data_IF_830663535380
#
_entry.id   IF_830663535380
#
_cell.length_a   1.000
_cell.length_b   1.000
_cell.length_c   1.000
_cell.angle_alpha   90.00
_cell.angle_beta   90.00
_cell.angle_gamma   90.00
#
_symmetry.space_group_name_H-M   'P 1'
#
loop_
_entity.id
_entity.type
_entity.pdbx_description
1 polymer ?
#
# COMPACT_ATOMS: atom_id res chain seq x y z
N UNK A 1 3.40 -13.23 3.95
CA UNK A 1 4.30 -13.42 4.91
C UNK A 1 5.32 -13.39 5.19
N UNK A 2 5.95 -14.67 4.76
CA UNK A 2 7.14 -15.01 4.54
C UNK A 2 8.34 -14.88 4.09
N UNK A 3 8.11 -14.10 2.80
CA UNK A 3 8.84 -13.58 1.69
C UNK A 3 9.63 -11.73 2.52
N UNK A 4 8.55 -10.99 3.71
CA UNK A 4 9.39 -10.10 4.32
C UNK A 4 9.65 -10.16 5.53
N UNK A 5 9.37 -10.97 6.14
CA UNK A 5 10.19 -11.48 7.08
C UNK A 5 11.74 -12.00 6.80
N UNK A 6 11.59 -12.90 5.63
CA UNK A 6 13.45 -13.27 5.52
C UNK A 6 13.81 -11.64 4.95
N UNK A 7 12.77 -10.88 4.28
CA UNK A 7 13.81 -9.71 3.77
C UNK A 7 14.60 -9.32 4.88
N UNK A 8 13.76 -8.94 6.14
CA UNK A 8 14.34 -8.56 7.72
C UNK A 8 15.62 -9.27 7.84
N UNK A 9 15.19 -10.45 7.80
CA UNK A 9 16.52 -11.70 8.59
C UNK A 9 17.95 -11.36 7.81
N UNK A 10 17.66 -10.40 6.41
CA UNK A 10 18.53 -10.02 5.95
C UNK A 10 19.34 -8.95 6.44
N UNK A 11 18.52 -7.86 7.44
CA UNK A 11 19.17 -6.94 7.90
C UNK A 11 19.25 -6.85 9.17
N UNK A 12 18.69 -8.07 10.10
CA UNK A 12 18.56 -7.83 11.32
C UNK A 12 18.66 -9.59 11.73
N UNK A 13 19.54 -9.42 12.94
CA UNK A 13 19.67 -11.18 13.76
C UNK A 13 18.05 -11.31 14.18
N UNK A 14 17.54 -12.61 13.86
CA UNK A 14 16.42 -13.08 14.71
C UNK A 14 15.73 -12.87 15.50
N UNK A 15 16.42 -12.15 16.67
CA UNK A 15 16.36 -12.06 18.07
C UNK A 15 15.49 -10.83 17.83
N UNK A 16 15.86 -10.12 16.80
CA UNK A 16 15.39 -8.69 16.95
C UNK A 16 14.31 -8.45 16.11
N UNK A 17 13.80 -9.72 15.78
CA UNK A 17 12.28 -9.69 14.99
C UNK A 17 11.34 -10.42 15.46
N UNK A 18 10.37 -9.54 15.81
CA UNK A 18 9.30 -10.74 16.44
C UNK A 18 7.48 -10.40 15.85
N UNK A 19 7.29 -11.62 15.36
CA UNK A 19 6.23 -12.05 14.70
C UNK A 19 5.11 -12.30 15.80
N UNK A 20 3.41 -11.70 15.43
CA UNK A 20 2.35 -11.81 16.13
C UNK A 20 1.68 -12.09 15.88
N UNK A 21 0.94 -13.13 15.97
CA UNK A 21 -0.74 -13.20 14.89
C UNK A 21 -1.59 -13.09 15.96
N UNK A 22 -2.71 -12.13 15.47
CA UNK A 22 -3.75 -12.17 15.87
C UNK A 22 -5.02 -12.29 15.57
N UNK A 23 -6.13 -12.60 15.65
CA UNK A 23 -7.49 -12.55 15.03
C UNK A 23 -8.54 -11.40 15.17
N UNK A 24 -9.19 -10.90 14.70
CA UNK A 24 -10.51 -9.80 14.88
C UNK A 24 -11.71 -10.45 14.50
N UNK A 25 -12.98 -10.24 15.37
CA UNK A 25 -14.05 -10.75 14.63
C UNK A 25 -14.53 -10.19 13.57
N UNK A 26 -13.44 -9.13 12.95
CA UNK A 26 -14.05 -8.38 11.51
C UNK A 26 -12.86 -9.23 10.40
N UNK A 27 -12.22 -9.68 10.83
CA UNK A 27 -11.08 -10.75 9.85
C UNK A 27 -11.73 -11.73 9.46
N UNK A 28 -11.92 -12.30 7.89
CA UNK A 28 -11.67 -13.84 7.51
C UNK A 28 -10.54 -14.86 8.14
N UNK A 29 -9.56 -14.00 8.19
CA UNK A 29 -7.97 -14.48 7.93
C UNK A 29 -7.42 -13.74 9.34
N UNK A 30 -6.42 -14.78 9.52
CA UNK A 30 -5.63 -14.08 10.74
C UNK A 30 -4.55 -12.90 10.15
N UNK A 31 -4.78 -12.06 11.10
CA UNK A 31 -3.66 -10.70 11.05
C UNK A 31 -2.60 -10.96 11.37
N UNK A 32 -1.27 -10.57 10.92
CA UNK A 32 -0.01 -10.49 11.73
C UNK A 32 0.98 -9.22 11.64
N UNK A 33 1.31 -9.19 13.10
CA UNK A 33 2.22 -7.89 13.30
C UNK A 33 3.26 -7.97 13.50
N UNK A 34 4.31 -7.53 12.68
CA UNK A 34 5.56 -7.52 12.22
C UNK A 34 6.74 -6.76 13.04
N UNK A 35 7.19 -6.95 14.47
CA UNK A 35 8.11 -6.23 15.10
C UNK A 35 9.32 -6.03 14.99
N UNK A 36 10.21 -5.16 14.50
CA UNK A 36 11.55 -4.92 14.96
C UNK A 36 12.17 -4.24 15.99
N UNK A 37 12.77 -4.44 16.69
CA UNK A 37 13.73 -4.25 18.29
C UNK A 37 14.87 -3.61 16.94
N UNK A 38 14.43 -1.95 16.88
CA UNK A 38 15.87 -1.20 16.25
C UNK A 38 15.60 0.05 16.59
N UNK A 39 16.04 0.55 17.80
CA UNK A 39 15.83 2.04 18.02
C UNK A 39 16.53 3.11 16.97
N UNK A 40 17.81 3.19 16.32
CA UNK A 40 18.25 3.36 15.47
C UNK A 40 17.28 4.09 13.90
N UNK A 41 16.53 2.38 13.69
CA UNK A 41 15.57 2.54 12.47
C UNK A 41 14.25 3.42 13.25
N UNK A 42 13.83 3.62 14.92
CA UNK A 42 12.85 3.42 15.29
C UNK A 42 13.11 5.39 14.43
N UNK A 43 13.59 5.71 15.47
CA UNK A 43 14.15 7.46 15.26
C UNK A 43 14.21 7.96 14.26
N UNK A 44 14.57 7.03 13.48
CA UNK A 44 14.91 7.45 11.27
C UNK A 44 12.91 7.36 11.28
N UNK A 45 12.28 6.58 11.36
CA UNK A 45 10.67 6.32 11.16
C UNK A 45 10.33 7.76 11.73
N UNK A 46 10.17 7.98 13.43
CA UNK A 46 9.91 9.27 13.75
C UNK A 46 10.47 10.26 13.37
N UNK A 47 12.00 11.03 13.03
CA UNK A 47 12.33 11.71 12.36
C UNK A 47 11.48 12.57 11.59
N UNK A 48 11.15 10.95 10.27
CA UNK A 48 10.33 11.76 8.98
C UNK A 48 9.42 11.67 9.32
N UNK A 49 8.19 11.12 10.55
CA UNK A 49 7.04 11.60 10.27
C UNK A 49 6.82 12.61 11.03
N UNK A 50 7.55 13.36 12.01
CA UNK A 50 7.67 14.50 12.58
C UNK A 50 8.24 16.07 11.85
N UNK A 51 8.42 14.96 11.02
CA UNK A 51 9.19 16.40 9.91
C UNK A 51 7.83 17.11 9.12
N UNK A 52 8.22 18.30 9.20
CA UNK A 52 7.65 19.51 8.02
C UNK A 52 7.18 19.47 6.64
N UNK A 53 8.04 18.50 6.26
CA UNK A 53 8.46 18.57 4.79
C UNK A 53 8.93 16.92 4.28
N UNK A 54 8.75 16.62 3.56
CA UNK A 54 9.22 15.01 2.58
C UNK A 54 10.46 15.38 2.34
N UNK A 55 11.89 15.24 2.60
CA UNK A 55 13.00 15.13 2.16
C UNK A 55 13.62 13.71 1.50
N UNK A 56 12.35 14.16 0.57
CA UNK A 56 12.90 12.91 -0.56
C UNK A 56 13.13 13.36 -1.65
N UNK A 57 14.48 13.72 -2.61
CA UNK A 57 14.75 14.18 -3.36
C UNK A 57 15.05 13.12 -4.71
N UNK A 58 15.30 12.04 -4.64
CA UNK A 58 15.33 11.15 -5.78
C UNK A 58 13.68 10.77 -6.23
N UNK A 59 13.92 10.57 -7.55
CA UNK A 59 12.72 10.23 -7.80
C UNK A 59 12.41 8.75 -7.80
N UNK A 60 13.86 7.54 -7.64
CA UNK A 60 13.06 6.28 -7.43
C UNK A 60 13.01 6.20 -5.93
N UNK A 61 13.49 7.09 -5.29
CA UNK A 61 13.28 7.31 -3.60
C UNK A 61 11.74 7.43 -3.15
N UNK A 62 11.27 8.51 -3.96
CA UNK A 62 9.62 8.69 -4.37
C UNK A 62 8.97 7.79 -4.62
N UNK A 63 9.36 7.46 -5.65
CA UNK A 63 8.24 6.18 -6.35
C UNK A 63 8.10 4.64 -5.07
N UNK A 64 9.11 4.54 -4.55
CA UNK A 64 9.26 3.36 -3.68
C UNK A 64 8.48 3.78 -2.68
N UNK A 65 8.29 5.24 -1.96
CA UNK A 65 8.47 5.42 -0.47
C UNK A 65 6.22 5.47 -1.00
N UNK A 66 5.72 5.92 -2.13
CA UNK A 66 4.68 5.92 -2.60
C UNK A 66 4.02 4.73 -2.84
N UNK A 67 4.94 4.06 -3.40
CA UNK A 67 4.40 2.09 -3.84
C UNK A 67 4.32 1.28 -1.97
N UNK A 68 5.43 1.61 -0.81
CA UNK A 68 4.46 1.53 -0.14
C UNK A 68 3.46 1.87 1.25
N UNK A 69 3.56 3.25 0.95
CA UNK A 69 2.35 4.02 1.16
C UNK A 69 0.86 2.97 0.21
N UNK A 70 1.03 3.25 -0.65
CA UNK A 70 -0.27 2.75 -1.34
C UNK A 70 -0.54 1.22 -1.10
N UNK A 71 0.45 0.58 -1.23
CA UNK A 71 0.39 -0.76 -0.57
C UNK A 71 -0.27 -0.42 1.05
N UNK A 72 -0.08 0.13 1.89
CA UNK A 72 -0.54 0.10 3.41
C UNK A 72 -2.12 0.78 3.16
N UNK A 73 -2.38 2.25 2.71
CA UNK A 73 -3.58 2.56 2.84
C UNK A 73 -3.97 2.77 1.27
N UNK A 74 -3.26 2.93 0.50
CA UNK A 74 -3.76 2.87 -0.74
C UNK A 74 -4.80 2.32 -1.40
N UNK A 75 -5.80 2.07 -1.84
CA UNK A 75 -6.76 1.87 -2.90
C UNK A 75 -7.03 2.14 -3.95
N UNK A 76 -7.39 1.21 -5.39
CA UNK A 76 -7.56 1.82 -7.00
C UNK A 76 -8.97 0.79 -6.99
N UNK A 77 -9.41 1.26 -8.20
CA UNK A 77 -11.11 0.16 -8.66
C UNK A 77 -9.88 -1.21 -9.65
N UNK A 78 -10.77 -2.24 -9.71
CA UNK A 78 -10.59 -3.55 -9.93
C UNK A 78 -10.08 -3.44 -11.53
N UNK A 79 -9.87 -2.25 -12.02
CA UNK A 79 -9.55 -1.84 -13.53
C UNK A 79 -7.95 -1.18 -13.59
N UNK A 80 -7.97 -0.28 -12.43
CA UNK A 80 -6.65 0.35 -12.29
C UNK A 80 -6.96 1.05 -13.29
N UNK A 81 -8.48 2.03 -13.39
CA UNK A 81 -8.22 3.18 -14.43
C UNK A 81 -8.98 4.17 -13.44
N UNK A 82 -9.99 4.19 -12.16
CA UNK A 82 -10.59 5.16 -11.15
C UNK A 82 -10.75 4.90 -9.96
N UNK A 83 -10.85 6.08 -9.06
CA UNK A 83 -10.83 5.70 -7.67
C UNK A 83 -9.59 5.19 -6.71
N UNK A 84 -8.77 5.64 -7.57
CA UNK A 84 -7.29 5.77 -7.40
C UNK A 84 -6.95 6.67 -6.14
N UNK A 85 -6.96 6.37 -5.02
CA UNK A 85 -7.01 6.82 -3.27
C UNK A 85 -6.22 6.35 -2.28
N UNK A 86 -5.51 7.53 -1.67
CA UNK A 86 -4.76 6.69 -0.27
C UNK A 86 -5.26 7.78 0.89
N UNK A 87 -5.80 7.09 2.25
CA UNK A 87 -6.22 7.35 3.05
C UNK A 87 -4.93 7.93 4.54
N UNK A 88 -5.59 9.14 4.95
CA UNK A 88 -4.50 9.53 5.63
C UNK A 88 -5.59 9.58 7.22
N UNK A 89 -4.56 9.91 8.37
CA UNK A 89 -4.92 10.52 9.76
C UNK A 89 -4.87 11.72 9.89
N UNK A 90 -4.39 12.21 9.38
CA UNK A 90 -3.96 13.72 9.37
C UNK A 90 -3.69 14.38 8.01
N UNK A 91 -4.22 15.79 8.12
CA UNK A 91 -4.33 16.51 6.89
C UNK A 91 -2.52 16.84 6.29
N UNK A 92 -1.99 17.54 7.18
CA UNK A 92 -0.45 17.68 7.06
C UNK A 92 0.26 15.94 6.06
N UNK A 93 -0.14 15.34 6.65
CA UNK A 93 0.67 14.32 5.57
C UNK A 93 0.20 13.95 4.38
N UNK A 94 -0.66 14.14 4.17
CA UNK A 94 -1.67 14.27 3.05
C UNK A 94 -0.79 15.35 1.69
N UNK A 95 -1.41 17.13 2.50
CA UNK A 95 -0.37 17.56 1.64
C UNK A 95 1.03 17.22 1.62
N UNK A 96 1.79 17.05 2.49
CA UNK A 96 3.16 16.95 1.82
C UNK A 96 3.21 15.63 1.29
N UNK A 97 2.48 15.15 0.68
CA UNK A 97 2.64 13.72 -0.33
C UNK A 97 1.80 14.71 -1.44
N UNK A 98 0.90 15.57 -1.64
CA UNK A 98 0.55 16.05 -3.06
C UNK A 98 1.65 16.68 -2.85
N UNK A 99 2.54 17.14 -2.35
CA UNK A 99 3.55 18.21 -2.92
C UNK A 99 5.01 17.08 -3.90
N UNK A 100 4.96 16.06 -2.46
CA UNK A 100 5.74 14.97 -3.12
C UNK A 100 5.11 14.57 -5.00
N UNK A 101 4.17 13.99 -4.93
CA UNK A 101 3.55 13.75 -6.23
C UNK A 101 3.54 14.70 -7.36
N UNK A 102 3.87 15.67 -7.33
CA UNK A 102 3.84 16.94 -7.94
C UNK A 102 5.36 16.77 -8.27
N UNK A 103 6.18 16.76 -7.74
CA UNK A 103 7.42 16.59 -8.31
C UNK A 103 7.77 15.45 -9.15
N UNK A 104 6.78 13.97 -9.41
CA UNK A 104 6.96 13.34 -10.25
C UNK A 104 5.77 13.88 -11.37
N UNK A 105 5.65 14.80 -11.19
CA UNK A 105 4.60 15.31 -12.40
C UNK A 105 3.29 14.87 -12.30
N UNK A 106 2.72 14.27 -11.25
CA UNK A 106 1.19 14.36 -10.78
C UNK A 106 0.56 16.06 -10.55
N UNK A 107 -0.68 16.18 -10.97
CA UNK A 107 -0.66 17.70 -10.88
C UNK A 107 -2.09 17.69 -10.96
N UNK A 108 -3.20 16.33 -10.52
CA UNK A 108 -4.61 16.06 -10.96
C UNK A 108 -4.86 15.57 -9.79
N UNK A 109 -3.97 16.00 -8.24
CA UNK A 109 -4.48 15.25 -7.51
C UNK A 109 -5.70 16.53 -6.56
N UNK A 110 -6.63 15.40 -5.66
CA UNK A 110 -7.27 16.29 -5.18
C UNK A 110 -7.70 15.32 -3.36
N UNK A 111 -7.82 16.68 -2.40
CA UNK A 111 -7.69 16.11 -1.08
C UNK A 111 -8.98 16.20 -0.53
N UNK A 112 -9.67 15.60 -0.05
CA UNK A 112 -10.73 15.37 0.63
C UNK A 112 -10.87 14.42 2.33
N UNK A 113 -12.03 15.67 2.73
CA UNK A 113 -12.31 15.23 4.22
C UNK A 113 -13.53 14.57 4.38
N UNK A 114 -13.50 13.29 4.61
CA UNK A 114 -14.54 12.37 5.06
C UNK A 114 -14.84 12.35 7.02
N UNK A 115 -15.38 13.33 7.48
CA UNK A 115 -16.00 13.46 8.64
C UNK A 115 -16.24 12.23 9.72
N UNK A 116 -17.07 11.66 8.65
CA UNK A 116 -17.51 10.04 9.79
C UNK A 116 -16.27 8.99 9.93
N UNK A 117 -15.48 8.94 9.32
CA UNK A 117 -14.27 8.04 9.38
C UNK A 117 -13.06 8.60 10.16
N UNK A 118 -12.94 10.55 10.12
CA UNK A 118 -11.87 11.32 10.39
C UNK A 118 -11.14 11.28 9.83
N UNK A 119 -11.01 11.00 8.31
CA UNK A 119 -9.96 10.54 7.48
C UNK A 119 -9.29 11.44 6.21
N UNK A 120 -8.54 12.03 6.42
CA UNK A 120 -8.05 12.72 4.79
C UNK A 120 -7.72 11.55 3.81
N UNK A 121 -8.38 12.33 2.53
CA UNK A 121 -7.96 11.06 1.00
C UNK A 121 -7.37 12.14 0.31
N UNK A 122 -6.50 11.29 -0.16
CA UNK A 122 -6.14 11.68 -1.54
C UNK A 122 -6.33 11.13 -2.54
N UNK A 123 -7.22 11.82 -3.84
CA UNK A 123 -7.25 11.33 -4.91
C UNK A 123 -6.40 11.44 -6.27
N UNK A 124 -6.38 10.54 -6.68
CA UNK A 124 -5.68 10.76 -7.93
C UNK A 124 -6.32 10.69 -8.97
N UNK A 125 -6.44 11.63 -10.07
CA UNK A 125 -7.23 11.68 -11.12
C UNK A 125 -7.22 10.67 -11.83
N UNK A 126 -8.40 10.36 -12.40
CA UNK A 126 -8.78 9.21 -13.01
C UNK A 126 -7.61 9.35 -14.73
N UNK A 127 -7.54 10.32 -14.25
CA UNK A 127 -6.37 10.47 -15.93
C UNK A 127 -5.41 10.60 -15.73
N UNK A 128 -4.81 10.72 -14.44
CA UNK A 128 -3.52 10.62 -13.77
C UNK A 128 -3.15 8.26 -13.55
N UNK A 129 -3.90 8.01 -13.22
CA UNK A 129 -4.28 6.75 -12.49
C UNK A 129 -3.67 5.76 -12.92
N UNK A 130 -3.52 5.92 -14.53
CA UNK A 130 -2.64 4.70 -15.37
C UNK A 130 -1.33 5.04 -15.10
N UNK A 131 -0.74 6.26 -14.98
CA UNK A 131 0.70 7.09 -15.23
C UNK A 131 0.96 6.46 -13.65
N UNK A 132 -0.19 6.56 -12.83
CA UNK A 132 0.79 6.36 -11.24
C UNK A 132 0.39 4.73 -10.88
N UNK A 133 -0.16 4.00 -11.24
CA UNK A 133 -0.11 2.80 -11.41
C UNK A 133 0.77 2.01 -12.29
N UNK A 134 1.32 2.02 -13.43
CA UNK A 134 2.68 2.09 -13.61
C UNK A 134 3.94 2.40 -13.10
N UNK A 135 4.05 3.81 -12.77
CA UNK A 135 5.32 4.60 -12.33
C UNK A 135 5.29 3.28 -10.92
N UNK A 136 4.21 3.11 -9.80
CA UNK A 136 4.37 2.43 -8.54
C UNK A 136 4.52 0.56 -8.80
N UNK A 137 4.25 0.09 -10.27
CA UNK A 137 3.97 -1.06 -10.22
C UNK A 137 5.50 -2.31 -10.14
N UNK A 138 6.64 -1.82 -9.95
CA UNK A 138 7.82 -1.96 -9.83
C UNK A 138 7.77 -2.34 -8.31
N UNK A 139 7.91 -1.71 -7.58
CA UNK A 139 7.49 -1.71 -6.00
C UNK A 139 6.34 -1.93 -5.41
N UNK A 140 5.37 -1.74 -5.90
CA UNK A 140 4.12 -2.47 -5.27
C UNK A 140 3.77 -3.71 -4.99
N UNK A 141 3.76 -4.63 -4.21
CA UNK A 141 3.04 -5.88 -4.15
C UNK A 141 1.40 -5.61 -4.23
N UNK A 142 0.52 -4.58 -4.19
CA UNK A 142 -0.55 -4.67 -4.28
C UNK A 142 -1.07 -4.64 -5.68
N UNK A 143 0.14 -3.60 -6.53
CA UNK A 143 -0.32 -2.78 -8.05
C UNK A 143 -0.09 -4.48 -8.88
N UNK A 144 1.14 -5.05 -8.46
CA UNK A 144 1.39 -6.49 -9.18
C UNK A 144 0.54 -7.85 -9.13
N UNK A 145 -0.29 -7.70 -7.74
CA UNK A 145 -1.47 -8.40 -7.50
C UNK A 145 -2.14 -8.03 -8.65
N UNK A 146 -2.49 -6.99 -9.07
CA UNK A 146 -3.93 -6.18 -9.42
C UNK A 146 -3.72 -7.34 -11.19
N UNK A 147 -2.01 -6.80 -11.80
CA UNK A 147 -1.90 -7.08 -12.77
C UNK A 147 -1.57 -8.29 -13.34
N UNK A 148 -1.42 -8.87 -12.50
CA UNK A 148 -0.97 -10.03 -12.57
C UNK A 148 -1.89 -11.25 -12.66
N UNK A 149 -3.15 -10.99 -11.97
CA UNK A 149 -4.20 -12.07 -11.65
C UNK A 149 -5.14 -12.27 -12.81
N UNK A 150 -5.30 -13.60 -13.69
CA UNK A 150 -6.98 -13.83 -13.49
C UNK A 150 -8.14 -13.31 -12.70
N UNK A 151 -9.30 -12.22 -12.89
CA UNK A 151 -10.17 -12.06 -12.09
C UNK A 151 -10.34 -12.87 -11.36
N UNK A 152 -10.64 -12.99 -9.91
CA UNK A 152 -10.51 -13.91 -8.98
C UNK A 152 -12.23 -14.61 -9.49
N UNK A 153 -13.04 -13.99 -10.11
CA UNK A 153 -14.14 -14.40 -10.72
C UNK A 153 -14.20 -15.71 -11.63
N UNK A 154 -13.02 -15.70 -11.93
CA UNK A 154 -12.82 -16.54 -13.69
C UNK A 154 -12.42 -18.11 -11.97
N UNK A 155 -11.67 -17.75 -11.49
CA UNK A 155 -10.77 -18.90 -10.69
C UNK A 155 -11.86 -19.55 -9.77
N UNK A 156 -13.32 -18.33 -9.13
CA UNK A 156 -14.74 -18.96 -8.77
C UNK A 156 -15.30 -19.90 -9.89
N UNK A 157 -15.79 -19.40 -10.87
CA UNK A 157 -16.21 -19.60 -12.29
C UNK A 157 -15.43 -21.42 -12.60
N UNK A 158 -14.25 -21.55 -12.48
CA UNK A 158 -13.75 -22.76 -12.93
C UNK A 158 -13.36 -24.21 -11.30
N UNK A 159 -13.73 -23.55 -10.70
CA UNK A 159 -13.82 -24.04 -9.45
C UNK A 159 -15.09 -24.84 -9.16
N UNK A 160 -16.45 -24.28 -9.64
CA UNK A 160 -17.07 -24.57 -9.61
C UNK A 160 -17.53 -25.16 -10.75
N UNK A 161 -17.07 -25.44 -12.18
CA UNK A 161 -17.19 -26.14 -13.39
C UNK A 161 -16.59 -27.19 -13.05
N UNK A 162 -15.41 -27.75 -12.09
CA UNK A 162 -14.12 -28.83 -12.19
C UNK A 162 -15.48 -29.52 -10.77
N UNK A 163 -16.31 -29.37 -9.87
CA UNK A 163 -16.96 -29.81 -8.77
C UNK A 163 -18.49 -30.91 -9.63
N UNK A 164 -18.67 -29.69 -10.85
CA UNK A 164 -19.93 -30.61 -11.73
C UNK A 164 -19.50 -31.72 -12.52
N UNK A 165 -17.89 -31.77 -12.84
CA UNK A 165 -17.96 -32.43 -13.98
C UNK A 165 -17.18 -33.92 -13.29
N UNK A 166 -17.47 -34.05 -11.83
CA UNK A 166 -16.64 -34.61 -11.02
C UNK A 166 -17.87 -35.55 -10.05
N UNK A 167 -18.71 -35.31 -10.35
CA UNK A 167 -20.33 -35.71 -9.64
C UNK A 167 -21.10 -36.30 -11.02
N UNK A 168 -20.67 -36.09 -12.11
CA UNK A 168 -21.37 -36.83 -13.16
C UNK A 168 -21.17 -38.18 -13.75
#
# INVERSE_FOLDING_TARGET
MKRFEQFLQKLFVPERIKLHIYTTGKRSHPGYKLYVNCRPLLRIFKGFKESRQRNITDDQNIRAYFAGRFDGDGCIDKYLKKDCRISYGNKLDAVLDINLLQKLGFEMTRLYWYKTSSTHVLYVSRFETEKFSNLLNQYSLKLQKFALGPRRDLDRQRAIQTTNITLS
#
